data_IF_578949093377
#
_entry.id   IF_578949093377
#
_cell.length_a   1.000
_cell.length_b   1.000
_cell.length_c   1.000
_cell.angle_alpha   90.00
_cell.angle_beta   90.00
_cell.angle_gamma   90.00
#
_symmetry.space_group_name_H-M   'P 1'
#
loop_
_entity.id
_entity.type
_entity.pdbx_description
1 polymer ?
#
# COMPACT_ATOMS: atom_id res chain seq x y z
N UNK A 1 24.09 35.49 12.95
CA UNK A 1 23.45 34.44 12.43
C UNK A 1 22.96 33.88 13.77
N UNK A 2 21.61 34.09 14.28
CA UNK A 2 20.90 33.99 15.29
C UNK A 2 20.70 32.43 15.24
N UNK A 3 21.73 31.66 16.38
CA UNK A 3 21.00 30.36 17.19
C UNK A 3 19.77 30.71 18.24
N UNK A 4 19.14 30.04 17.24
CA UNK A 4 17.62 29.99 17.94
C UNK A 4 18.32 28.70 18.72
N UNK A 5 18.22 28.33 20.34
CA UNK A 5 18.28 27.18 20.85
C UNK A 5 16.69 27.28 21.38
N UNK A 6 16.43 26.32 21.17
CA UNK A 6 15.23 25.61 21.79
C UNK A 6 15.04 25.73 23.04
N UNK A 7 14.38 26.64 23.36
CA UNK A 7 13.60 26.28 24.98
C UNK A 7 13.36 25.30 25.64
N UNK A 8 13.96 25.38 27.20
CA UNK A 8 13.96 23.90 27.50
C UNK A 8 12.77 23.15 27.40
N UNK A 9 11.21 23.82 27.54
CA UNK A 9 10.21 23.01 27.44
C UNK A 9 10.09 22.50 26.22
N UNK A 10 10.15 23.25 25.31
CA UNK A 10 10.46 22.30 24.04
C UNK A 10 11.09 21.61 23.41
N UNK A 11 12.66 21.78 24.36
CA UNK A 11 13.42 20.37 24.19
C UNK A 11 13.19 19.33 25.03
N UNK A 12 12.58 19.61 26.28
CA UNK A 12 11.77 18.48 26.99
C UNK A 12 10.75 17.76 26.20
N UNK A 13 9.54 18.50 25.69
CA UNK A 13 8.90 18.17 24.78
C UNK A 13 9.15 17.21 23.28
N UNK A 14 10.78 17.60 23.19
CA UNK A 14 11.46 16.59 21.92
C UNK A 14 11.70 15.94 22.42
N UNK A 15 12.62 15.78 23.92
CA UNK A 15 12.84 14.81 24.45
C UNK A 15 12.02 13.47 24.73
N UNK A 16 10.71 14.36 25.38
CA UNK A 16 9.91 13.06 25.89
C UNK A 16 9.14 12.54 24.22
N UNK A 17 8.78 13.22 23.48
CA UNK A 17 8.19 13.21 22.09
C UNK A 17 9.30 11.82 21.44
N UNK A 18 10.70 12.28 21.57
CA UNK A 18 11.52 11.61 20.17
C UNK A 18 12.17 10.22 21.43
N UNK A 19 11.58 10.10 22.93
CA UNK A 19 11.85 9.00 23.47
C UNK A 19 11.27 7.51 22.96
N UNK A 20 12.35 6.36 22.96
CA UNK A 20 12.41 4.95 22.56
C UNK A 20 11.30 4.45 22.01
N UNK A 21 9.94 4.67 22.90
CA UNK A 21 8.83 4.02 22.66
C UNK A 21 7.96 4.43 21.02
N UNK A 22 8.27 6.44 21.43
CA UNK A 22 7.85 6.81 20.01
C UNK A 22 8.35 6.52 18.73
N UNK A 23 9.61 6.35 18.49
CA UNK A 23 10.74 6.02 17.78
C UNK A 23 10.21 4.24 17.43
N UNK A 24 9.86 3.58 18.51
CA UNK A 24 9.53 2.61 17.87
C UNK A 24 8.42 2.19 17.37
N UNK A 25 7.40 3.11 17.34
CA UNK A 25 5.71 3.22 17.13
C UNK A 25 5.77 3.94 15.45
N UNK A 26 7.27 4.70 15.25
CA UNK A 26 7.39 5.05 13.72
C UNK A 26 7.91 3.74 13.19
N UNK A 27 9.33 3.66 13.76
CA UNK A 27 9.88 2.86 12.79
C UNK A 27 9.18 1.30 12.64
N UNK A 28 8.16 1.31 13.36
CA UNK A 28 7.66 -0.15 13.55
C UNK A 28 6.58 0.14 12.41
N UNK A 29 6.28 0.91 11.68
CA UNK A 29 5.13 1.46 10.33
C UNK A 29 6.29 1.09 9.25
N UNK A 30 7.39 2.39 9.41
CA UNK A 30 8.36 2.75 8.11
C UNK A 30 9.01 1.40 7.88
N UNK A 31 9.74 0.58 8.70
CA UNK A 31 10.72 -0.44 8.49
C UNK A 31 9.78 -1.67 7.52
N UNK A 32 8.05 -1.94 7.72
CA UNK A 32 7.60 -2.97 7.27
C UNK A 32 6.82 -2.08 5.54
N UNK A 33 7.10 -0.58 5.82
CA UNK A 33 7.05 -0.06 4.32
C UNK A 33 8.13 0.10 3.43
N UNK A 34 9.27 0.04 4.10
CA UNK A 34 10.41 0.19 3.08
C UNK A 34 10.51 -1.43 2.38
N UNK A 35 10.06 -2.39 3.33
CA UNK A 35 9.75 -3.67 2.81
C UNK A 35 8.88 -3.81 1.42
N UNK A 36 7.42 -3.45 1.67
CA UNK A 36 6.51 -3.49 1.01
C UNK A 36 6.81 -2.55 -0.05
N UNK A 37 7.44 -1.81 0.14
CA UNK A 37 7.69 -1.14 -1.54
C UNK A 37 8.52 -1.46 -2.39
N UNK A 38 9.88 -2.13 -1.90
CA UNK A 38 10.77 -3.08 -2.39
C UNK A 38 10.43 -4.52 -3.64
N UNK A 39 9.17 -5.13 -2.53
CA UNK A 39 8.33 -6.30 -2.91
C UNK A 39 7.61 -5.44 -4.69
N UNK A 40 6.72 -4.04 -4.27
CA UNK A 40 6.28 -3.66 -5.05
C UNK A 40 6.84 -3.26 -6.59
N UNK A 41 8.02 -2.90 -6.15
CA UNK A 41 9.02 -2.34 -7.43
C UNK A 41 9.23 -3.97 -7.97
N UNK A 42 9.84 -4.82 -7.42
CA UNK A 42 10.45 -6.10 -8.32
C UNK A 42 8.85 -6.71 -8.39
N UNK A 43 7.64 -6.76 -8.31
CA UNK A 43 6.56 -7.15 -8.73
C UNK A 43 6.35 -6.35 -10.35
N UNK A 44 6.58 -4.77 -10.02
CA UNK A 44 6.65 -4.57 -11.40
C UNK A 44 7.79 -4.00 -12.25
N UNK A 45 9.19 -4.69 -11.87
CA UNK A 45 9.74 -4.95 -12.63
C UNK A 45 9.70 -6.31 -13.52
N UNK A 46 9.59 -7.32 -12.56
CA UNK A 46 9.74 -8.59 -13.29
C UNK A 46 8.01 -8.64 -14.22
N UNK A 47 6.72 -8.47 -13.54
CA UNK A 47 5.90 -8.38 -15.05
C UNK A 47 6.15 -7.61 -16.20
N UNK A 48 7.12 -6.64 -16.40
CA UNK A 48 7.58 -6.21 -17.14
C UNK A 48 8.76 -7.22 -18.48
N UNK A 49 8.89 -7.89 -18.09
CA UNK A 49 10.11 -8.74 -18.70
C UNK A 49 9.45 -9.60 -19.91
N UNK A 50 10.20 -9.31 -20.74
CA UNK A 50 9.19 -10.27 -21.79
C UNK A 50 9.16 -11.74 -21.79
N UNK A 51 9.61 -12.09 -20.83
CA UNK A 51 9.84 -14.01 -20.63
C UNK A 51 9.07 -14.39 -18.97
N UNK A 52 8.58 -12.96 -18.74
CA UNK A 52 8.15 -12.60 -16.86
C UNK A 52 7.58 -14.19 -16.22
N UNK A 53 8.28 -15.01 -15.72
CA UNK A 53 7.93 -16.44 -14.89
C UNK A 53 6.74 -16.28 -14.12
N UNK A 54 5.27 -16.60 -14.42
CA UNK A 54 4.44 -16.90 -13.97
C UNK A 54 4.72 -16.76 -12.42
N UNK A 55 5.47 -18.14 -12.08
CA UNK A 55 5.17 -18.66 -10.71
C UNK A 55 6.01 -17.46 -9.61
N UNK A 56 7.26 -17.17 -10.45
CA UNK A 56 7.97 -16.31 -10.16
C UNK A 56 7.05 -14.61 -9.65
N UNK A 57 5.73 -14.36 -10.67
CA UNK A 57 5.34 -13.01 -10.27
C UNK A 57 4.31 -13.33 -9.04
N UNK A 58 3.90 -14.77 -9.20
CA UNK A 58 2.95 -14.99 -7.86
C UNK A 58 3.60 -15.19 -7.20
N UNK A 59 4.64 -15.31 -6.55
CA UNK A 59 5.60 -15.62 -5.59
C UNK A 59 5.54 -14.02 -4.85
N UNK A 60 6.03 -13.39 -5.79
CA UNK A 60 6.36 -11.72 -5.02
C UNK A 60 5.24 -11.46 -4.82
N UNK A 61 4.33 -11.50 -5.81
CA UNK A 61 2.48 -10.91 -5.25
C UNK A 61 2.37 -11.16 -4.12
N UNK A 62 2.84 -12.73 -3.79
CA UNK A 62 2.28 -13.41 -2.48
C UNK A 62 3.00 -12.69 -1.38
N UNK A 63 4.50 -12.58 -1.15
CA UNK A 63 4.97 -11.54 -0.50
C UNK A 63 4.70 -10.24 -0.30
N UNK A 64 4.50 -9.16 -1.27
CA UNK A 64 3.74 -8.06 -1.22
C UNK A 64 2.72 -8.03 -0.59
N UNK A 65 1.47 -8.79 -0.93
CA UNK A 65 0.58 -9.18 0.11
C UNK A 65 1.03 -9.20 1.64
N UNK A 66 1.96 -10.16 1.81
CA UNK A 66 2.16 -10.06 3.18
C UNK A 66 2.95 -9.10 3.86
N UNK A 67 3.71 -8.66 3.32
CA UNK A 67 4.68 -6.56 3.82
C UNK A 67 3.07 -6.41 3.90
N UNK A 68 1.93 -5.62 2.87
CA UNK A 68 0.79 -5.02 3.38
C UNK A 68 0.18 -5.52 4.46
N UNK A 69 0.19 -6.63 4.72
CA UNK A 69 -0.34 -6.93 6.03
C UNK A 69 -0.13 -6.61 6.82
N UNK A 70 1.98 -6.58 7.37
CA UNK A 70 2.49 -6.44 8.70
C UNK A 70 2.22 -4.68 8.36
N UNK A 71 1.80 -4.24 7.45
CA UNK A 71 2.14 -2.56 7.32
C UNK A 71 0.61 -1.91 8.43
N UNK A 72 -0.19 -3.15 8.31
CA UNK A 72 -1.63 -2.55 9.12
C UNK A 72 -1.30 -3.41 10.22
N UNK A 73 -1.14 -4.60 10.74
CA UNK A 73 -1.04 -5.56 11.83
C UNK A 73 0.20 -3.99 12.73
N UNK A 74 1.16 -3.54 12.12
CA UNK A 74 1.79 -2.55 12.49
C UNK A 74 1.19 -1.39 12.76
N UNK A 75 0.29 -1.06 12.04
CA UNK A 75 -0.75 0.52 12.31
C UNK A 75 -1.28 0.01 13.75
N UNK A 76 -2.25 -1.28 13.33
CA UNK A 76 -3.12 -1.59 14.69
C UNK A 76 -2.02 -1.23 16.27
N UNK A 77 -0.83 -2.18 16.28
CA UNK A 77 -0.31 -1.89 17.31
C UNK A 77 0.14 -0.67 17.74
N UNK A 78 0.36 0.48 16.88
CA UNK A 78 0.71 1.29 17.71
C UNK A 78 -0.35 2.16 17.87
N UNK A 79 -1.61 1.87 17.23
CA UNK A 79 -3.17 2.74 18.01
C UNK A 79 -3.05 1.89 19.45
N UNK A 80 -2.98 0.96 19.48
CA UNK A 80 -3.53 0.30 20.84
C UNK A 80 -2.80 0.43 21.69
N UNK A 81 -1.21 0.54 21.10
CA UNK A 81 0.05 1.10 22.05
C UNK A 81 -0.39 2.61 22.83
N UNK A 82 -1.12 3.66 21.51
CA UNK A 82 -1.17 5.13 22.24
C UNK A 82 -1.94 4.82 23.02
N UNK A 83 -3.25 4.37 22.67
CA UNK A 83 -4.21 3.95 23.31
C UNK A 83 -4.37 3.70 25.37
N UNK A 84 -3.44 2.78 24.86
CA UNK A 84 -3.23 1.77 26.16
C UNK A 84 -1.87 2.85 27.35
N UNK A 85 -1.82 3.80 26.64
CA UNK A 85 -0.68 4.78 27.36
C UNK A 85 -1.08 5.54 27.09
N UNK A 86 -2.19 6.26 26.92
CA UNK A 86 -2.70 7.84 26.95
C UNK A 86 -1.84 8.89 25.88
N UNK A 87 -1.18 8.48 25.57
CA UNK A 87 -0.07 9.04 24.11
C UNK A 87 -0.91 9.39 22.87
N UNK A 88 -0.81 10.90 22.60
CA UNK A 88 -1.59 11.43 21.56
C UNK A 88 -0.75 10.68 19.99
N UNK A 89 -2.04 10.76 19.24
CA UNK A 89 -1.62 10.09 17.84
C UNK A 89 -1.09 11.04 16.99
N UNK A 90 0.11 10.57 15.97
CA UNK A 90 1.29 10.62 15.63
C UNK A 90 0.99 11.10 13.81
N UNK A 91 -0.06 10.86 13.63
CA UNK A 91 -0.66 10.40 12.16
C UNK A 91 -0.04 11.09 11.28
N UNK A 92 0.36 12.61 11.21
CA UNK A 92 0.32 13.30 10.20
C UNK A 92 2.08 13.27 9.94
N UNK A 93 2.41 12.98 11.55
CA UNK A 93 4.56 13.35 11.56
C UNK A 93 4.46 12.14 10.86
N UNK A 94 3.93 10.68 11.07
CA UNK A 94 4.05 9.25 10.43
C UNK A 94 4.20 9.51 8.58
N UNK A 95 2.82 9.85 8.37
CA UNK A 95 2.59 10.10 6.39
C UNK A 95 3.86 10.76 6.18
N UNK A 96 4.60 12.31 7.36
CA UNK A 96 5.40 12.87 6.79
C UNK A 96 7.02 12.06 6.30
N UNK A 97 7.07 11.04 7.50
CA UNK A 97 8.16 10.37 7.35
C UNK A 97 8.11 9.53 5.94
N UNK A 98 7.32 8.88 6.14
CA UNK A 98 7.02 7.79 5.07
C UNK A 98 6.70 8.50 3.76
N UNK A 99 6.84 9.66 3.77
CA UNK A 99 6.96 10.50 2.37
C UNK A 99 9.06 11.37 1.99
N UNK A 100 9.33 11.19 3.32
CA UNK A 100 10.15 11.15 3.18
C UNK A 100 11.37 10.39 3.10
N UNK A 101 11.46 9.50 3.60
CA UNK A 101 12.52 8.02 3.82
C UNK A 101 12.75 7.70 2.34
N UNK A 102 11.74 7.46 1.33
CA UNK A 102 12.26 7.59 0.11
C UNK A 102 12.65 8.59 -0.78
N UNK A 103 13.70 8.29 -1.87
CA UNK A 103 14.65 9.13 -2.53
C UNK A 103 13.43 9.92 -3.55
N UNK A 104 12.38 8.87 -4.12
CA UNK A 104 11.82 8.83 -5.34
C UNK A 104 10.00 9.18 -4.87
N UNK A 105 9.36 10.08 -5.11
CA UNK A 105 8.03 10.87 -5.38
C UNK A 105 6.64 9.63 -5.59
N UNK A 106 7.58 8.50 -6.17
CA UNK A 106 6.60 7.54 -7.18
C UNK A 106 5.34 7.38 -6.80
N UNK A 107 4.51 6.16 -7.59
CA UNK A 107 3.17 5.86 -6.97
C UNK A 107 3.27 4.74 -6.00
N UNK A 108 4.28 4.08 -5.79
CA UNK A 108 4.31 3.36 -4.66
C UNK A 108 3.70 3.46 -3.69
N UNK A 109 4.95 4.86 -3.25
CA UNK A 109 5.04 5.68 -1.95
C UNK A 109 3.39 6.82 -1.55
N UNK A 110 2.98 6.29 -2.60
CA UNK A 110 1.68 7.63 -2.91
C UNK A 110 0.90 6.75 -2.30
N UNK A 111 0.82 4.74 -2.67
CA UNK A 111 0.18 4.12 -2.46
C UNK A 111 0.27 3.66 -1.18
N UNK A 112 1.44 3.56 -0.29
CA UNK A 112 1.84 3.63 0.66
C UNK A 112 1.07 4.21 2.16
N UNK A 113 1.63 5.46 1.26
CA UNK A 113 0.80 6.75 2.30
C UNK A 113 -0.63 6.84 1.91
N UNK A 114 -1.18 6.53 1.30
CA UNK A 114 -2.94 6.74 1.25
C UNK A 114 -3.37 5.35 1.94
N UNK A 115 -3.08 4.19 1.85
CA UNK A 115 -2.88 3.01 2.50
C UNK A 115 -2.64 3.24 3.77
N UNK A 116 -1.85 3.41 4.34
CA UNK A 116 -1.67 4.37 5.82
C UNK A 116 -3.01 5.48 6.32
N UNK A 117 -3.12 6.20 5.78
CA UNK A 117 -4.14 7.37 6.19
C UNK A 117 -5.50 6.82 5.87
N UNK A 118 -5.71 5.67 4.95
CA UNK A 118 -7.39 5.12 5.11
C UNK A 118 -7.59 4.14 6.20
N UNK A 119 -6.50 3.16 6.30
CA UNK A 119 -6.30 2.40 7.17
C UNK A 119 -6.40 3.04 8.68
N UNK A 120 -5.92 4.19 8.77
CA UNK A 120 -5.76 4.64 9.96
C UNK A 120 -7.49 5.44 10.19
N UNK A 121 -8.09 6.11 9.01
CA UNK A 121 -9.58 6.11 9.41
C UNK A 121 -10.35 5.17 9.50
N UNK A 122 -10.00 4.28 9.05
CA UNK A 122 -10.96 2.89 9.32
C UNK A 122 -11.00 2.61 10.59
N UNK A 123 -9.65 2.47 11.33
CA UNK A 123 -9.34 2.09 13.08
C UNK A 123 -10.28 3.09 13.89
N UNK A 124 -9.75 4.28 13.52
CA UNK A 124 -10.84 5.79 14.15
C UNK A 124 -12.47 5.43 14.25
N UNK A 125 -12.94 5.04 13.07
CA UNK A 125 -14.31 4.78 13.05
C UNK A 125 -15.42 3.64 13.93
N UNK A 126 -14.16 2.57 14.01
CA UNK A 126 -14.47 1.33 14.08
C UNK A 126 -14.13 1.12 15.43
N UNK A 127 -13.62 1.88 16.31
CA UNK A 127 -12.40 1.63 18.01
C UNK A 127 -12.44 3.43 18.66
N UNK A 128 -13.76 3.90 18.29
CA UNK A 128 -13.94 5.52 18.89
C UNK A 128 -13.59 5.46 19.99
N UNK A 129 -12.32 6.06 20.99
CA UNK A 129 -11.82 6.49 21.92
C UNK A 129 -11.80 4.73 23.12
N UNK A 130 -11.23 3.84 22.06
CA UNK A 130 -10.84 2.42 22.91
C UNK A 130 -9.92 1.87 22.28
N UNK A 131 -9.25 1.01 22.82
CA UNK A 131 -7.79 0.20 22.60
C UNK A 131 -8.95 -0.96 21.48
N UNK A 132 -7.78 -1.45 20.57
CA UNK A 132 -7.82 -2.37 19.29
C UNK A 132 -7.87 -3.71 20.59
N UNK A 133 -9.54 -4.57 20.23
CA UNK A 133 -9.20 -5.90 20.78
C UNK A 133 -8.58 -6.94 20.10
N UNK A 134 -7.70 -7.36 20.19
CA UNK A 134 -7.15 -8.73 19.46
C UNK A 134 -8.16 -9.30 18.37
N UNK A 135 -9.31 -9.75 19.34
CA UNK A 135 -10.56 -10.76 18.46
C UNK A 135 -11.69 -9.84 17.86
N UNK A 136 -11.20 -7.92 17.80
CA UNK A 136 -12.03 -8.12 16.94
C UNK A 136 -11.09 -6.65 15.98
N UNK A 137 -9.80 -7.01 16.06
CA UNK A 137 -8.98 -6.57 14.66
C UNK A 137 -9.36 -6.62 13.43
N UNK A 138 -9.23 -5.44 12.83
CA UNK A 138 -9.32 -4.84 11.21
C UNK A 138 -8.11 -5.87 10.50
N UNK A 139 -9.07 -6.78 9.07
CA UNK A 139 -8.37 -7.67 8.33
C UNK A 139 -7.13 -6.30 7.61
N UNK A 140 -6.61 -6.76 7.19
CA UNK A 140 -4.96 -5.81 6.35
C UNK A 140 -5.70 -5.23 5.08
N UNK A 141 -7.11 -5.51 4.72
CA UNK A 141 -7.79 -4.87 3.15
C UNK A 141 -8.35 -3.53 3.74
N UNK A 142 -8.37 -2.18 3.49
CA UNK A 142 -9.26 -1.42 3.53
C UNK A 142 -10.64 -1.44 2.37
N UNK A 143 -11.43 -1.61 3.12
CA UNK A 143 -12.54 -1.78 2.00
C UNK A 143 -12.47 -0.67 1.25
N UNK A 144 -13.54 -1.01 -0.38
CA UNK A 144 -13.47 -0.27 -1.49
C UNK A 144 -12.35 0.97 -1.85
N UNK A 145 -11.45 0.91 -2.95
CA UNK A 145 -10.61 1.48 -2.83
C UNK A 145 -8.95 1.17 -2.34
N UNK A 146 -8.85 -0.16 -1.82
CA UNK A 146 -7.25 -0.27 -1.08
C UNK A 146 -6.18 -0.14 -2.53
N UNK A 147 -5.39 1.04 -2.12
CA UNK A 147 -4.55 1.55 -3.03
C UNK A 147 -3.56 0.24 -3.18
N UNK A 148 -3.11 -0.11 -1.97
CA UNK A 148 -1.75 -0.97 -2.22
C UNK A 148 -2.37 -2.16 -3.24
N UNK A 149 -3.06 -2.89 -2.27
CA UNK A 149 -4.13 -4.38 -3.43
C UNK A 149 -4.51 -3.72 -4.51
N UNK A 150 -4.90 -2.66 -4.99
CA UNK A 150 -4.78 -2.06 -5.99
C UNK A 150 -3.79 -2.34 -7.11
N UNK A 151 -2.93 -2.37 -6.94
CA UNK A 151 -1.50 -1.85 -7.54
C UNK A 151 -0.97 -3.61 -7.66
N UNK A 152 -0.80 -3.99 -6.72
CA UNK A 152 -0.68 -5.71 -6.56
C UNK A 152 -1.57 -6.67 -7.25
N UNK A 153 -2.87 -6.28 -7.46
CA UNK A 153 -3.38 -6.98 -8.63
C UNK A 153 -3.59 -6.46 -9.82
N UNK A 154 -3.31 -5.28 -10.48
CA UNK A 154 -3.34 -4.93 -11.78
C UNK A 154 -2.14 -5.14 -12.08
N UNK A 155 -0.96 -5.15 -11.25
CA UNK A 155 0.52 -5.28 -11.86
C UNK A 155 0.55 -6.95 -12.18
N UNK A 156 -0.30 -7.56 -11.63
CA UNK A 156 -0.33 -9.20 -12.17
C UNK A 156 -1.47 -9.91 -12.31
N UNK A 157 -2.09 -9.83 -12.99
CA UNK A 157 -3.87 -10.19 -12.89
C UNK A 157 -3.16 -12.12 -12.91
N UNK A 158 -4.37 -12.69 -12.47
CA UNK A 158 -3.83 -14.09 -12.07
C UNK A 158 -4.41 -14.43 -13.35
N UNK A 159 -3.65 -15.97 -13.61
CA UNK A 159 -3.86 -16.78 -14.59
C UNK A 159 -5.55 -17.02 -15.08
N UNK A 160 -6.01 -16.91 -14.16
CA UNK A 160 -7.33 -17.13 -13.91
C UNK A 160 -8.48 -16.11 -14.85
N UNK A 161 -7.77 -15.13 -14.17
CA UNK A 161 -8.27 -13.70 -14.89
C UNK A 161 -8.46 -13.74 -16.41
N UNK A 162 -7.10 -14.22 -17.09
CA UNK A 162 -7.42 -14.66 -18.41
C UNK A 162 -8.47 -15.11 -19.33
N UNK A 163 -9.82 -15.14 -19.00
CA UNK A 163 -10.68 -15.42 -19.62
C UNK A 163 -10.10 -15.72 -21.44
N UNK A 164 -10.11 -16.16 -22.12
CA UNK A 164 -10.04 -16.14 -23.73
C UNK A 164 -11.52 -15.83 -24.00
N UNK A 165 -11.43 -14.27 -24.23
CA UNK A 165 -12.37 -14.37 -24.91
C UNK A 165 -12.45 -14.70 -26.47
N UNK A 166 -13.99 -15.47 -26.57
CA UNK A 166 -13.99 -16.06 -27.87
C UNK A 166 -13.94 -15.08 -28.95
N UNK A 167 -13.27 -15.13 -30.16
CA UNK A 167 -13.06 -14.19 -31.42
C UNK A 167 -14.07 -14.09 -31.61
N UNK A 168 -14.05 -12.39 -31.78
CA UNK A 168 -15.49 -12.06 -32.48
C UNK A 168 -15.56 -12.45 -33.92
N UNK A 169 -16.40 -12.94 -33.84
CA UNK A 169 -16.74 -13.02 -34.93
C UNK A 169 -16.87 -12.31 -36.35
N UNK A 170 -15.75 -12.25 -36.93
CA UNK A 170 -15.79 -11.54 -38.54
C UNK A 170 -17.19 -11.82 -38.91
N UNK A 171 -18.01 -10.62 -39.32
CA UNK A 171 -19.21 -10.22 -40.57
C UNK A 171 -18.28 -10.59 -41.84
N UNK A 172 -18.05 -11.44 -42.08
CA UNK A 172 -17.88 -12.02 -43.79
C UNK A 172 -18.96 -11.40 -45.14
N UNK A 173 -19.28 -10.23 -44.94
CA UNK A 173 -19.84 -9.51 -46.15
C UNK A 173 -19.65 -9.62 -47.21
N UNK A 174 -19.85 -11.39 -47.62
CA UNK A 174 -19.45 -11.33 -49.01
C UNK A 174 -20.74 -10.81 -49.79
N UNK A 175 -20.03 -9.75 -50.09
CA UNK A 175 -20.55 -9.11 -51.44
C UNK A 175 -19.76 -9.57 -52.99
N UNK A 176 -20.75 -9.93 -53.58
CA UNK A 176 -20.73 -10.85 -54.97
C UNK A 176 -20.08 -9.78 -55.77
N UNK A 177 -18.78 -10.05 -56.53
CA UNK A 177 -17.78 -9.26 -57.54
C UNK A 177 -18.91 -9.82 -58.88
N UNK A 178 -20.13 -9.59 -59.45
CA UNK A 178 -20.55 -9.82 -60.85
C UNK A 178 -19.78 -9.03 -61.62
N UNK A 179 -19.07 -10.38 -62.30
CA UNK A 179 -18.79 -10.13 -63.58
C UNK A 179 -19.43 -10.87 -64.17
N UNK A 180 -20.59 -10.94 -65.75
CA UNK A 180 -21.01 -11.19 -66.74
C UNK A 180 -20.93 -10.41 -67.61
N UNK A 181 -19.80 -10.84 -69.01
CA UNK A 181 -19.63 -10.69 -70.13
C UNK A 181 -20.26 -11.29 -70.94
N UNK A 182 -21.32 -11.19 -71.87
CA UNK A 182 -21.26 -11.60 -73.31
C UNK A 182 -21.64 -13.16 -73.96
N UNK A 183 -22.17 -13.52 -74.17
CA UNK A 183 -22.92 -14.49 -75.42
C UNK A 183 -23.87 -13.90 -76.62
#
# INVERSE_FOLDING_TARGET
MDSQTLEDHEYFTLHCYFHQEFKNGIDGIIGPSKECYKEMELLISESKKPNADSATIRSIKERALAKKRIIAESIQKYYSDAFAKNIDFYDELIELVLQSEFEKHDKIIQAITLFFSKYIKQIRLRFPNRAIDPQNALGPDVDNDDPLLSIITQVAPDPEDIHPQPPAEENVSSSKVTNLHYK
#
